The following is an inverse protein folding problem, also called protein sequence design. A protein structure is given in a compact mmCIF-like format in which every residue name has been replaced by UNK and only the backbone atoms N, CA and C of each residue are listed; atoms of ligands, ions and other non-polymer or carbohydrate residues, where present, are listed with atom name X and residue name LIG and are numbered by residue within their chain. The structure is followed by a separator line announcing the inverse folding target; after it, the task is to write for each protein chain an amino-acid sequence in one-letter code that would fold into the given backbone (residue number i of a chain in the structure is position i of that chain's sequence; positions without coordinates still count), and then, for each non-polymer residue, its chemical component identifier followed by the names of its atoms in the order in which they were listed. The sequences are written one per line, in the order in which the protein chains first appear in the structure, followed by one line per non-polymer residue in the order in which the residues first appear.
data_IF_155906607968
#
_entry.id   IF_155906607968
#
_cell.length_a   1.000
_cell.length_b   1.000
_cell.length_c   1.000
_cell.angle_alpha   90.00
_cell.angle_beta   90.00
_cell.angle_gamma   90.00
#
_symmetry.space_group_name_H-M   'P 1'
#
loop_
_entity.id
_entity.type
_entity.pdbx_description
1 polymer ?
#
# COMPACT_ATOMS: atom_id res chain seq x y z
N UNK A 1 12.58 25.65 15.24
CA UNK A 1 11.06 25.57 14.67
C UNK A 1 10.66 24.32 13.72
N UNK A 2 10.03 22.96 14.60
CA UNK A 2 9.47 21.74 13.59
C UNK A 2 9.51 21.95 12.12
N UNK A 3 8.87 22.79 11.52
CA UNK A 3 8.59 22.99 10.25
C UNK A 3 8.83 24.28 9.68
N UNK A 4 8.70 24.35 8.37
CA UNK A 4 9.31 25.90 7.63
C UNK A 4 7.31 26.26 7.22
N UNK A 5 6.62 27.54 8.33
CA UNK A 5 5.10 27.74 8.45
C UNK A 5 4.34 27.39 6.72
N UNK A 6 5.15 28.31 5.47
CA UNK A 6 4.22 27.28 4.70
C UNK A 6 3.86 25.87 4.43
N UNK A 7 5.33 24.70 4.84
CA UNK A 7 4.80 23.34 4.78
C UNK A 7 4.01 22.79 5.45
N UNK A 8 3.79 23.39 7.04
CA UNK A 8 2.61 23.45 8.20
C UNK A 8 1.32 23.35 7.12
N UNK A 9 1.01 24.39 6.52
CA UNK A 9 0.21 24.79 5.67
C UNK A 9 -0.49 24.06 4.81
N UNK A 10 0.67 23.77 3.99
CA UNK A 10 0.83 22.37 2.50
C UNK A 10 0.43 21.20 3.17
N UNK A 11 0.84 20.84 4.14
CA UNK A 11 0.56 19.33 4.54
C UNK A 11 -0.90 19.02 5.70
N UNK A 12 -1.32 20.57 6.39
CA UNK A 12 -2.73 20.52 6.98
C UNK A 12 -3.79 20.78 6.10
N UNK A 13 -3.42 21.15 4.95
CA UNK A 13 -4.58 21.33 3.68
C UNK A 13 -4.48 20.38 3.34
N UNK A 14 -3.12 18.95 2.69
CA UNK A 14 -3.27 18.14 2.52
C UNK A 14 -4.51 16.81 3.05
N UNK A 15 -4.17 17.20 4.24
CA UNK A 15 -4.73 16.07 6.03
C UNK A 15 -5.78 16.37 5.71
N UNK A 16 -6.71 18.18 5.51
CA UNK A 16 -7.76 18.04 5.53
C UNK A 16 -8.51 17.59 3.82
N UNK A 17 -8.13 18.02 2.94
CA UNK A 17 -8.62 17.12 2.23
C UNK A 17 -8.69 15.57 1.87
N UNK A 18 -7.93 15.43 2.37
CA UNK A 18 -7.96 13.65 2.55
C UNK A 18 -9.08 13.35 3.88
N UNK A 19 -9.12 13.81 4.31
CA UNK A 19 -9.98 13.94 5.56
C UNK A 19 -11.39 13.92 4.77
N UNK A 20 -11.43 15.02 4.12
CA UNK A 20 -12.85 14.98 3.65
C UNK A 20 -13.19 14.26 2.09
N UNK A 21 -12.43 13.62 1.42
CA UNK A 21 -12.56 12.49 0.75
C UNK A 21 -13.23 11.27 1.35
N UNK A 22 -12.33 10.77 2.28
CA UNK A 22 -12.77 10.24 3.02
C UNK A 22 -14.03 10.27 3.45
N UNK A 23 -14.84 11.35 4.65
CA UNK A 23 -15.93 11.77 4.65
C UNK A 23 -17.29 11.81 3.46
N UNK A 24 -16.72 11.71 2.34
CA UNK A 24 -17.64 11.77 0.71
C UNK A 24 -17.23 10.21 0.65
N UNK A 25 -16.30 9.61 0.47
CA UNK A 25 -16.74 8.27 0.52
C UNK A 25 -17.25 7.28 0.98
N UNK A 26 -17.57 8.01 2.20
CA UNK A 26 -18.64 7.01 3.29
C UNK A 26 -19.83 7.46 2.78
N UNK A 27 -20.33 8.73 2.45
CA UNK A 27 -21.68 8.82 1.70
C UNK A 27 -22.14 7.59 0.57
N UNK A 28 -21.31 7.48 -0.33
CA UNK A 28 -21.69 5.90 -1.35
C UNK A 28 -21.63 4.79 -0.84
N UNK A 29 -21.82 4.51 0.66
CA UNK A 29 -21.98 3.27 0.92
C UNK A 29 -23.16 3.50 1.68
N UNK A 30 -24.37 2.30 1.31
CA UNK A 30 -25.71 2.13 1.58
C UNK A 30 -25.78 2.29 3.33
N UNK A 31 -25.25 1.84 4.14
CA UNK A 31 -25.07 1.29 5.55
C UNK A 31 -23.68 2.81 6.05
N UNK A 32 -24.41 3.28 7.26
CA UNK A 32 -24.41 4.15 7.92
C UNK A 32 -23.39 3.72 8.86
N UNK A 33 -21.87 3.42 8.76
CA UNK A 33 -21.07 3.06 9.68
C UNK A 33 -20.82 4.17 10.61
N UNK A 34 -19.90 4.31 11.76
CA UNK A 34 -19.61 5.34 12.76
C UNK A 34 -18.84 6.07 11.89
N UNK A 35 -18.73 7.48 12.57
CA UNK A 35 -17.24 8.28 11.48
C UNK A 35 -15.71 8.12 12.05
N UNK A 36 -15.77 7.96 12.86
CA UNK A 36 -14.14 7.63 13.83
C UNK A 36 -13.99 6.32 13.41
N UNK A 37 -14.46 4.84 13.59
CA UNK A 37 -13.71 4.00 13.09
C UNK A 37 -13.31 4.22 11.59
N UNK A 38 -14.41 4.79 10.67
CA UNK A 38 -14.73 4.76 9.29
C UNK A 38 -13.47 5.27 8.96
N UNK A 39 -13.01 6.67 9.28
CA UNK A 39 -11.87 7.24 9.20
C UNK A 39 -10.75 6.50 9.35
N UNK A 40 -10.36 6.07 10.80
CA UNK A 40 -9.27 5.19 11.05
C UNK A 40 -9.37 3.80 9.75
N UNK A 41 -10.24 2.95 9.55
CA UNK A 41 -10.02 2.06 8.41
C UNK A 41 -9.71 2.86 7.46
N UNK A 42 -9.84 3.94 6.65
CA UNK A 42 -9.46 4.70 6.10
C UNK A 42 -8.33 5.34 5.68
N UNK A 43 -7.84 5.67 7.19
CA UNK A 43 -6.50 5.91 7.20
C UNK A 43 -5.45 4.46 7.19
N UNK A 44 -5.88 3.40 8.13
CA UNK A 44 -5.43 2.32 7.99
C UNK A 44 -5.16 1.46 6.69
N UNK A 45 -6.24 1.92 5.43
CA UNK A 45 -5.72 1.08 4.24
C UNK A 45 -5.15 1.77 3.20
N UNK A 46 -4.84 3.33 3.54
CA UNK A 46 -3.91 3.99 2.87
C UNK A 46 -2.40 3.52 3.06
N UNK A 47 -2.41 3.77 4.56
CA UNK A 47 -1.04 3.39 5.37
C UNK A 47 -0.76 1.55 4.81
N UNK A 48 -1.74 0.91 5.12
CA UNK A 48 -1.42 -0.35 4.54
C UNK A 48 -0.80 -0.81 2.94
N UNK A 49 -1.78 0.23 2.31
CA UNK A 49 -1.22 -0.17 0.66
C UNK A 49 0.52 0.59 0.79
N UNK A 50 0.77 1.91 1.64
CA UNK A 50 1.76 2.41 1.11
C UNK A 50 3.16 0.85 1.80
N UNK A 51 2.77 0.29 2.77
CA UNK A 51 3.26 -0.49 3.61
C UNK A 51 3.16 -2.29 2.70
N UNK A 52 2.50 -1.90 2.08
CA UNK A 52 2.56 -3.37 1.01
C UNK A 52 3.34 -3.30 -0.67
N UNK A 53 2.91 -2.04 -1.03
CA UNK A 53 4.03 -1.78 -1.78
C UNK A 53 5.49 -1.53 -1.50
N UNK A 54 5.77 -1.04 -0.34
CA UNK A 54 7.10 -0.77 -0.12
C UNK A 54 7.62 -2.21 0.20
N UNK A 55 7.08 -3.15 0.69
CA UNK A 55 7.49 -4.52 0.86
C UNK A 55 7.71 -5.13 -0.84
N UNK A 56 6.49 -4.75 -1.40
CA UNK A 56 6.69 -5.33 -2.81
C UNK A 56 8.11 -4.61 -3.50
N UNK A 57 8.46 -3.70 -3.56
CA UNK A 57 9.49 -2.79 -3.47
C UNK A 57 11.46 -4.31 -3.11
N UNK A 58 11.12 -4.51 -2.32
CA UNK A 58 11.87 -5.44 -2.16
C UNK A 58 12.26 -6.58 -3.03
N UNK A 59 13.03 -6.68 -3.84
CA UNK A 59 13.65 -7.88 -4.78
C UNK A 59 13.14 -9.13 -3.93
N UNK A 60 12.28 -9.88 -4.47
CA UNK A 60 11.70 -11.15 -3.33
C UNK A 60 11.44 -12.09 -4.58
N UNK A 61 12.49 -12.99 -3.86
CA UNK A 61 11.61 -14.25 -5.06
C UNK A 61 10.87 -14.69 -4.61
N UNK A 62 9.73 -14.90 -5.48
CA UNK A 62 8.27 -15.37 -5.87
C UNK A 62 8.44 -16.76 -5.90
N UNK A 63 7.88 -17.54 -4.82
CA UNK A 63 7.72 -19.13 -5.59
C UNK A 63 6.91 -19.62 -5.37
N UNK A 64 6.54 -20.45 -6.25
CA UNK A 64 5.28 -21.00 -6.90
C UNK A 64 5.14 -22.38 -7.56
N UNK A 65 4.95 -23.40 -6.97
CA UNK A 65 4.58 -24.50 -7.57
C UNK A 65 6.35 -25.43 -8.28
N UNK A 66 6.75 -24.92 -6.79
CA UNK A 66 8.26 -25.84 -7.77
C UNK A 66 9.30 -24.62 -8.69
N UNK A 67 8.63 -23.72 -9.32
CA UNK A 67 9.33 -22.61 -9.66
C UNK A 67 9.65 -21.15 -9.18
N UNK A 68 10.85 -20.50 -9.06
CA UNK A 68 11.56 -19.40 -8.03
C UNK A 68 11.48 -18.32 -9.22
N UNK A 69 10.76 -17.49 -9.29
CA UNK A 69 11.14 -16.38 -10.01
C UNK A 69 11.77 -15.20 -9.16
N UNK A 70 12.93 -15.17 -10.11
CA UNK A 70 13.59 -13.46 -9.60
C UNK A 70 13.31 -12.23 -9.82
N UNK A 71 12.27 -11.99 -9.35
CA UNK A 71 11.60 -10.57 -9.91
C UNK A 71 12.45 -9.41 -9.61
N UNK A 72 13.00 -8.88 -10.45
CA UNK A 72 13.69 -7.13 -10.32
C UNK A 72 12.44 -6.12 -9.98
N UNK A 73 12.82 -5.10 -9.89
CA UNK A 73 12.29 -3.81 -9.82
C UNK A 73 11.33 -3.15 -10.68
N UNK A 74 10.31 -3.23 -10.49
CA UNK A 74 9.42 -3.17 -11.43
C UNK A 74 8.07 -4.60 -11.82
N UNK A 75 8.61 -5.79 -11.79
CA UNK A 75 8.02 -6.73 -11.63
C UNK A 75 8.58 -7.74 -12.97
N UNK A 76 9.50 -7.16 -13.28
CA UNK A 76 10.24 -7.78 -14.63
C UNK A 76 11.21 -8.82 -13.98
N UNK A 77 10.79 -10.62 -14.53
CA UNK A 77 11.65 -11.60 -14.18
C UNK A 77 13.06 -11.36 -15.15
N UNK A 78 13.71 -11.69 -13.96
CA UNK A 78 14.81 -11.59 -14.25
C UNK A 78 15.67 -13.17 -14.41
N UNK A 79 15.19 -14.22 -13.86
CA UNK A 79 15.92 -15.42 -13.91
C UNK A 79 14.38 -16.20 -13.41
N UNK A 80 14.29 -17.47 -14.37
CA UNK A 80 13.37 -18.62 -13.67
C UNK A 80 14.15 -19.54 -12.78
N UNK A 81 14.66 -19.50 -11.94
CA UNK A 81 15.23 -21.03 -11.03
C UNK A 81 13.64 -22.18 -11.61
N UNK A 82 14.09 -22.71 -12.31
CA UNK A 82 13.52 -24.08 -12.37
C UNK A 82 14.48 -25.09 -11.28
N UNK A 83 13.94 -25.65 -9.87
CA UNK A 83 14.33 -26.56 -9.30
C UNK A 83 14.10 -27.65 -10.10
N UNK A 84 15.19 -28.43 -10.50
CA UNK A 84 15.00 -29.71 -11.22
C UNK A 84 14.37 -30.94 -10.35
N UNK A 85 13.03 -31.20 -10.81
CA UNK A 85 12.24 -32.27 -10.50
C UNK A 85 13.38 -33.82 -10.58
N UNK A 86 14.60 -33.63 -9.99
CA UNK A 86 15.59 -35.13 -9.85
C UNK A 86 15.28 -35.12 -8.57
N UNK A 87 15.15 -36.06 -7.97
CA UNK A 87 15.03 -37.16 -7.17
C UNK A 87 13.52 -37.57 -6.40
N UNK A 88 12.46 -38.58 -7.39
CA UNK A 88 12.08 -39.49 -7.02
C UNK A 88 11.48 -40.80 -7.82
#
# INVERSE_FOLDING_TARGET
GLVPPPLALISLGFLLTLTGIGAWCRTLIPHPAPLGPWLLAFYANIFMACWCYIQTWRPGAIAWHGISYQVTWGGRVKKIILTPESDR
#
